data_IF_344941450146
#
_entry.id   IF_344941450146
#
_cell.length_a   1.000
_cell.length_b   1.000
_cell.length_c   1.000
_cell.angle_alpha   90.00
_cell.angle_beta   90.00
_cell.angle_gamma   90.00
#
_symmetry.space_group_name_H-M   'P 1'
#
loop_
_entity.id
_entity.type
_entity.pdbx_description
1 polymer ?
#
# COMPACT_ATOMS: atom_id res chain seq x y z
N UNK A 1 10.42 -2.31 -18.44
CA UNK A 1 9.58 -2.99 -18.21
C UNK A 1 9.48 -2.51 -16.13
N UNK A 2 8.87 -2.15 -16.05
CA UNK A 2 8.25 -2.07 -14.71
C UNK A 2 8.00 -2.57 -13.58
N UNK A 3 8.56 -2.93 -12.77
CA UNK A 3 8.60 -3.49 -11.44
C UNK A 3 8.17 -3.55 -10.04
N UNK A 4 6.86 -4.10 -9.67
CA UNK A 4 6.25 -3.74 -8.11
C UNK A 4 6.57 -4.69 -7.17
N UNK A 5 7.47 -4.70 -6.40
CA UNK A 5 7.74 -5.70 -5.51
C UNK A 5 6.56 -5.59 -3.89
N UNK A 6 6.10 -6.34 -3.77
CA UNK A 6 5.26 -6.72 -2.51
C UNK A 6 5.16 -7.47 -1.56
N UNK A 7 5.55 -7.02 -0.50
CA UNK A 7 6.40 -7.95 0.71
C UNK A 7 5.57 -7.58 2.03
N UNK A 8 5.53 -8.47 2.90
CA UNK A 8 5.30 -8.65 4.35
C UNK A 8 6.48 -8.73 5.20
N UNK A 9 7.81 -8.63 4.69
CA UNK A 9 9.11 -8.94 5.83
C UNK A 9 10.14 -7.56 5.06
N UNK A 10 10.59 -7.14 6.12
CA UNK A 10 11.14 -5.83 6.26
C UNK A 10 12.43 -6.34 6.02
N UNK A 11 13.57 -7.24 6.36
CA UNK A 11 14.97 -7.20 6.48
C UNK A 11 15.45 -8.13 4.80
N UNK A 12 14.57 -8.03 4.20
CA UNK A 12 14.82 -8.50 2.97
C UNK A 12 15.45 -7.29 2.05
N UNK A 13 15.75 -6.19 2.50
CA UNK A 13 16.12 -4.76 1.77
C UNK A 13 17.32 -4.60 1.46
N UNK A 14 18.03 -4.92 2.93
CA UNK A 14 20.06 -4.89 2.49
C UNK A 14 20.45 -6.00 1.23
N UNK A 15 19.88 -7.37 1.73
CA UNK A 15 20.21 -8.32 0.98
C UNK A 15 19.93 -8.15 -0.65
N UNK A 16 18.65 -7.32 -0.83
CA UNK A 16 18.11 -7.31 -2.15
C UNK A 16 19.39 -6.03 -2.93
N UNK A 17 19.50 -5.11 -1.92
CA UNK A 17 20.40 -4.09 -2.67
C UNK A 17 22.05 -4.49 -2.76
N UNK A 18 22.74 -5.40 -1.79
CA UNK A 18 23.70 -6.34 -2.03
C UNK A 18 23.40 -7.05 -3.35
N UNK A 19 22.53 -7.80 -4.07
CA UNK A 19 22.49 -8.60 -4.77
C UNK A 19 22.25 -7.56 -5.81
N UNK A 20 21.09 -6.64 -6.32
CA UNK A 20 21.31 -5.82 -6.94
C UNK A 20 22.28 -5.22 -7.59
N UNK A 21 23.19 -4.65 -6.83
CA UNK A 21 24.56 -3.97 -6.91
C UNK A 21 25.72 -5.14 -7.59
N UNK A 22 25.40 -6.12 -7.46
CA UNK A 22 26.19 -7.51 -7.72
C UNK A 22 26.05 -7.33 -9.80
N UNK A 23 25.15 -6.78 -9.88
CA UNK A 23 24.88 -7.49 -11.41
C UNK A 23 25.29 -6.35 -12.70
N UNK A 24 26.20 -6.99 -13.37
CA UNK A 24 26.74 -6.04 -14.75
C UNK A 24 25.74 -4.98 -14.66
N UNK A 25 26.08 -3.85 -15.13
CA UNK A 25 25.64 -2.67 -15.64
C UNK A 25 24.16 -2.03 -14.08
N UNK A 26 24.31 -2.58 -13.57
CA UNK A 26 23.58 -1.51 -12.31
C UNK A 26 23.90 -0.27 -12.58
N UNK A 27 22.33 0.52 -12.34
CA UNK A 27 22.22 1.55 -12.51
C UNK A 27 21.28 1.97 -11.53
N UNK A 28 21.17 2.61 -10.26
CA UNK A 28 20.31 2.88 -9.33
C UNK A 28 19.23 3.82 -9.95
N UNK A 29 20.32 5.14 -10.10
CA UNK A 29 18.48 5.71 -10.89
C UNK A 29 18.14 5.43 -12.22
N UNK A 30 18.45 3.80 -12.92
CA UNK A 30 17.38 3.31 -13.68
C UNK A 30 16.38 2.71 -12.85
N UNK A 31 17.40 1.82 -11.96
CA UNK A 31 16.32 1.03 -10.93
C UNK A 31 15.00 2.17 -10.29
N UNK A 32 15.55 3.08 -9.71
CA UNK A 32 13.92 3.89 -8.80
C UNK A 32 13.48 4.48 -9.78
N UNK A 33 13.33 4.58 -10.94
CA UNK A 33 12.55 4.58 -12.18
C UNK A 33 11.48 3.39 -12.57
N UNK A 34 12.10 2.63 -12.62
CA UNK A 34 11.41 0.97 -12.71
C UNK A 34 10.95 0.25 -11.56
N UNK A 35 11.87 0.16 -10.26
CA UNK A 35 10.86 -0.61 -9.00
C UNK A 35 10.13 0.67 -8.28
N UNK A 36 9.05 -0.39 -7.96
CA UNK A 36 8.22 0.28 -6.45
C UNK A 36 8.63 -0.66 -5.54
N UNK A 37 8.60 -0.27 -4.34
CA UNK A 37 8.38 -1.50 -3.36
C UNK A 37 7.24 -0.77 -2.67
N UNK A 38 6.43 -2.03 -2.36
CA UNK A 38 5.15 -2.58 -1.47
C UNK A 38 5.66 -3.26 -0.36
N UNK A 39 4.34 -2.56 0.88
CA UNK A 39 4.42 -3.68 2.27
C UNK A 39 2.57 -3.50 2.31
N UNK A 40 2.72 -4.58 2.72
CA UNK A 40 1.48 -5.43 3.03
C UNK A 40 1.38 -4.63 4.82
N UNK A 41 0.52 -4.11 4.88
CA UNK A 41 0.27 -3.15 6.26
C UNK A 41 -1.17 -3.16 6.67
N UNK A 42 -1.27 -4.31 7.82
CA UNK A 42 -2.79 -4.45 8.04
C UNK A 42 -3.15 -3.73 9.09
N UNK A 43 -2.44 -3.08 10.07
CA UNK A 43 -1.95 -2.70 11.47
C UNK A 43 -2.60 -3.83 12.67
N UNK A 44 -2.58 -5.16 12.36
CA UNK A 44 -2.52 -6.15 13.31
C UNK A 44 -2.18 -7.17 12.97
N UNK A 45 -0.69 -7.00 13.78
CA UNK A 45 0.49 -7.56 13.82
C UNK A 45 0.36 -9.49 14.53
N UNK A 46 -0.76 -9.10 15.51
CA UNK A 46 -0.97 -10.49 15.98
C UNK A 46 -1.75 -11.41 15.07
N UNK A 47 -2.24 -11.07 13.93
CA UNK A 47 -2.64 -11.53 12.74
C UNK A 47 -1.96 -11.96 11.34
N UNK A 48 -0.88 -11.40 11.40
CA UNK A 48 0.53 -11.99 10.32
C UNK A 48 1.06 -12.82 10.86
N UNK A 49 1.38 -14.00 10.70
CA UNK A 49 1.71 -14.72 11.22
C UNK A 49 3.45 -14.75 10.34
N UNK A 50 4.69 -14.94 10.06
CA UNK A 50 6.06 -15.03 9.62
C UNK A 50 6.09 -13.65 8.71
N UNK A 51 5.65 -12.97 9.26
CA UNK A 51 5.71 -11.05 8.66
C UNK A 51 6.56 -10.19 9.96
N UNK A 52 7.25 -9.16 9.14
CA UNK A 52 7.99 -8.43 9.93
C UNK A 52 6.62 -7.69 10.76
N UNK A 53 6.92 -6.71 12.13
CA UNK A 53 6.11 -6.19 12.81
C UNK A 53 5.69 -4.49 11.89
N UNK A 54 4.61 -4.42 11.63
CA UNK A 54 4.17 -3.28 10.58
C UNK A 54 4.81 -2.49 11.04
N UNK A 55 5.36 -1.80 12.56
CA UNK A 55 6.35 -0.49 12.73
C UNK A 55 7.86 -0.93 11.98
N UNK A 56 8.10 -2.18 11.71
CA UNK A 56 9.57 -2.32 10.76
C UNK A 56 9.40 -2.16 9.16
N UNK A 57 8.24 -2.34 8.60
CA UNK A 57 7.72 -2.55 7.35
C UNK A 57 7.74 -0.77 7.06
N UNK A 58 6.90 -0.07 7.93
CA UNK A 58 7.11 1.58 7.89
C UNK A 58 7.98 1.83 8.03
N UNK A 59 9.10 1.70 8.89
CA UNK A 59 10.51 2.25 8.79
C UNK A 59 11.26 2.01 7.43
N UNK A 60 11.11 0.83 7.18
CA UNK A 60 11.79 0.02 5.86
C UNK A 60 11.33 0.85 4.52
N UNK A 61 9.67 0.87 4.62
CA UNK A 61 9.41 2.32 3.48
C UNK A 61 9.65 3.33 3.29
N UNK A 62 10.00 4.08 4.75
CA UNK A 62 10.13 5.34 4.83
C UNK A 62 11.85 5.65 4.24
N UNK A 63 12.66 4.38 4.72
CA UNK A 63 14.21 4.55 4.03
C UNK A 63 13.91 4.36 2.31
N UNK A 64 13.41 3.67 2.31
CA UNK A 64 13.40 3.33 0.54
C UNK A 64 12.62 4.48 -0.13
N UNK A 65 11.69 5.21 0.18
CA UNK A 65 10.63 6.47 -0.17
C UNK A 65 11.78 7.31 -0.21
N UNK A 66 12.62 7.71 0.85
CA UNK A 66 13.68 8.61 1.31
C UNK A 66 15.26 8.38 0.39
N UNK A 67 15.41 7.10 -0.44
CA UNK A 67 16.17 6.70 -1.55
C UNK A 67 16.06 7.00 -2.28
N UNK A 68 14.74 7.99 -2.92
CA UNK A 68 13.75 8.00 -4.23
C UNK A 68 13.66 6.87 -4.12
N UNK A 69 13.23 5.43 -3.96
CA UNK A 69 12.37 4.56 -4.84
C UNK A 69 10.34 5.24 -4.30
N UNK A 70 9.89 4.64 -5.36
CA UNK A 70 8.16 4.84 -5.57
C UNK A 70 7.83 3.27 -4.39
N UNK A 71 7.03 3.82 -3.42
CA UNK A 71 6.68 3.05 -2.33
C UNK A 71 4.97 3.05 -2.63
N UNK A 72 4.45 1.57 -2.33
CA UNK A 72 2.52 1.50 -2.30
C UNK A 72 2.68 0.84 -0.84
N UNK A 73 1.39 1.30 0.03
CA UNK A 73 0.44 0.14 0.74
C UNK A 73 -0.08 -0.78 0.04
N UNK A 74 -0.39 -1.79 0.90
CA UNK A 74 -1.40 -2.57 0.74
C UNK A 74 -1.82 -2.95 1.44
N UNK A 75 -3.11 -2.40 1.81
CA UNK A 75 -3.92 -2.04 3.37
C UNK A 75 -5.15 -3.27 2.62
N UNK A 76 -4.24 -4.52 2.65
CA UNK A 76 -5.42 -5.80 2.18
C UNK A 76 -4.73 -6.97 2.73
N UNK A 77 -5.59 -7.61 3.64
CA UNK A 77 -7.04 -7.27 3.96
C UNK A 77 -7.48 -6.32 4.94
N UNK A 78 -8.23 -5.54 4.79
CA UNK A 78 -8.80 -4.54 6.11
C UNK A 78 -9.07 -5.66 7.17
N UNK A 79 -8.43 -5.77 8.01
CA UNK A 79 -8.88 -6.65 8.90
C UNK A 79 -9.52 -5.52 10.25
N UNK A 80 -9.29 -4.25 10.54
CA UNK A 80 -10.09 -3.58 10.96
C UNK A 80 -9.65 -2.37 10.29
N UNK A 81 -11.10 -1.69 9.97
CA UNK A 81 -10.79 -0.18 9.65
C UNK A 81 -10.25 0.61 10.24
N UNK A 82 -10.78 0.62 11.53
CA UNK A 82 -9.91 1.83 12.48
C UNK A 82 -8.32 2.49 12.44
N UNK A 83 -7.74 0.29 12.56
CA UNK A 83 -6.46 0.29 12.48
C UNK A 83 -5.83 0.50 10.76
N UNK A 84 -6.65 0.16 10.23
CA UNK A 84 -6.11 0.17 8.46
C UNK A 84 -5.84 1.67 8.21
N UNK A 85 -6.85 2.16 9.06
CA UNK A 85 -7.01 4.13 8.55
C UNK A 85 -5.74 4.26 9.12
N UNK A 86 -5.55 4.25 10.19
CA UNK A 86 -4.50 4.86 11.49
C UNK A 86 -3.01 3.89 10.15
N UNK A 87 -2.82 3.29 9.85
CA UNK A 87 -1.75 2.80 9.20
C UNK A 87 -1.42 3.58 7.72
N UNK A 88 -2.35 4.10 7.04
CA UNK A 88 -2.71 4.71 6.08
C UNK A 88 -2.16 6.13 6.55
N UNK A 89 -2.75 6.93 7.66
CA UNK A 89 -2.55 8.04 8.10
C UNK A 89 -0.73 8.04 8.61
N UNK A 90 -0.24 7.26 9.17
CA UNK A 90 1.14 7.12 9.41
C UNK A 90 2.34 6.86 8.34
N UNK A 91 1.70 6.75 6.90
CA UNK A 91 2.53 6.87 5.99
C UNK A 91 2.24 7.66 4.62
N UNK A 92 1.69 8.47 4.99
CA UNK A 92 1.28 9.67 3.78
C UNK A 92 1.92 10.23 4.07
N UNK A 93 2.88 10.88 4.40
CA UNK A 93 4.16 11.66 3.75
C UNK A 93 5.77 10.91 2.93
N UNK A 94 5.39 9.88 2.87
CA UNK A 94 6.30 8.72 2.27
C UNK A 94 5.55 7.28 1.30
N UNK A 95 4.60 7.84 0.88
CA UNK A 95 3.54 6.21 0.14
C UNK A 95 3.07 6.90 -0.68
N UNK A 96 3.05 6.61 -2.25
CA UNK A 96 2.66 7.27 -3.22
C UNK A 96 1.48 6.45 -3.86
N UNK A 97 0.65 5.27 -3.11
CA UNK A 97 -0.05 4.61 -3.78
C UNK A 97 -0.52 3.97 -2.85
N UNK A 98 -1.61 3.90 -1.92
CA UNK A 98 -2.59 2.54 -1.24
C UNK A 98 -3.43 2.46 -2.05
N UNK A 99 -3.55 0.68 -1.50
CA UNK A 99 -4.46 -0.36 -2.27
C UNK A 99 -5.10 -0.91 -1.05
N UNK A 100 -6.55 -0.87 -1.18
CA UNK A 100 -7.20 -0.93 -0.45
C UNK A 100 -8.37 -2.39 -0.47
N UNK A 101 -8.29 -3.46 0.14
CA UNK A 101 -9.00 -4.22 -0.49
C UNK A 101 -9.53 -4.79 1.66
N UNK A 102 -10.85 -5.22 1.33
CA UNK A 102 -11.83 -6.54 2.29
C UNK A 102 -10.51 -7.68 1.79
N UNK A 103 -10.63 -8.39 3.07
CA UNK A 103 -10.60 -10.40 3.13
C UNK A 103 -11.51 -10.91 2.47
N UNK A 104 -11.14 -11.82 1.15
CA UNK A 104 -11.74 -12.50 0.53
C UNK A 104 -12.27 -13.73 1.88
N UNK A 105 -13.67 -14.07 1.46
CA UNK A 105 -14.30 -15.24 2.05
C UNK A 105 -15.29 -14.94 3.54
N UNK A 106 -14.91 -15.77 4.84
CA UNK A 106 -16.65 -15.41 5.39
C UNK A 106 -16.22 -14.02 6.80
N UNK A 107 -15.33 -13.15 6.28
CA UNK A 107 -15.32 -12.20 7.28
C UNK A 107 -16.92 -11.03 7.43
N UNK A 108 -17.49 -11.00 8.19
CA UNK A 108 -18.82 -10.60 8.29
C UNK A 108 -17.87 -8.70 8.68
N UNK A 109 -18.13 -7.76 7.61
CA UNK A 109 -17.65 -6.22 8.06
C UNK A 109 -19.16 -5.48 8.17
N UNK A 110 -19.15 -4.94 8.82
CA UNK A 110 -20.17 -3.80 9.20
C UNK A 110 -20.20 -3.13 7.68
N UNK A 111 -21.00 -3.10 6.64
CA UNK A 111 -21.43 -1.97 5.55
C UNK A 111 -20.87 -0.61 6.27
N UNK A 112 -21.68 -0.28 7.67
CA UNK A 112 -21.29 1.02 7.95
C UNK A 112 -19.93 1.24 8.13
N UNK A 113 -19.07 0.54 8.57
CA UNK A 113 -17.87 0.42 8.97
C UNK A 113 -16.39 0.51 7.87
N UNK A 114 -17.04 0.02 6.88
CA UNK A 114 -16.74 -0.04 5.54
C UNK A 114 -17.06 1.45 4.92
N UNK A 115 -18.11 1.68 4.99
CA UNK A 115 -18.39 3.14 4.59
C UNK A 115 -17.40 4.49 5.00
N UNK A 116 -17.66 4.13 6.67
CA UNK A 116 -16.88 5.61 7.44
C UNK A 116 -15.61 5.36 7.05
N UNK A 117 -14.72 3.62 6.62
CA UNK A 117 -12.99 4.00 6.16
C UNK A 117 -13.43 4.82 5.06
N UNK A 118 -14.26 4.82 3.84
CA UNK A 118 -14.06 5.20 2.80
C UNK A 118 -14.30 6.76 3.00
N UNK A 119 -15.33 7.23 3.66
CA UNK A 119 -15.61 8.31 3.29
C UNK A 119 -13.97 8.55 4.41
N UNK A 120 -13.38 8.46 5.48
CA UNK A 120 -12.33 8.88 6.05
C UNK A 120 -11.04 9.46 5.14
N UNK A 121 -10.80 8.34 4.41
CA UNK A 121 -9.89 8.28 3.08
C UNK A 121 -10.23 9.29 2.56
N UNK A 122 -11.31 9.66 1.67
CA UNK A 122 -11.60 10.76 1.25
C UNK A 122 -11.14 12.56 1.85
N UNK A 123 -11.21 12.53 3.25
CA UNK A 123 -10.85 13.43 4.01
C UNK A 123 -9.09 14.03 4.15
N UNK A 124 -8.42 12.69 3.66
CA UNK A 124 -6.83 12.57 4.01
C UNK A 124 -6.24 13.83 3.20
N UNK A 125 -5.40 14.37 4.15
CA UNK A 125 -4.85 15.58 3.80
C UNK A 125 -3.45 15.30 2.01
N UNK A 126 -3.50 16.19 1.37
CA UNK A 126 -2.50 15.66 0.49
C UNK A 126 -3.43 15.30 -0.81
N UNK A 127 -4.55 14.86 -0.82
CA UNK A 127 -5.48 13.83 -1.52
C UNK A 127 -3.98 12.68 -1.96
N UNK A 128 -4.25 11.47 -1.34
CA UNK A 128 -2.97 10.39 -1.58
C UNK A 128 -3.69 9.57 -2.76
N UNK A 129 -3.16 8.95 -3.61
CA UNK A 129 -3.33 8.25 -4.81
C UNK A 129 -4.17 6.70 -4.14
N UNK A 130 -5.37 6.72 -4.26
CA UNK A 130 -6.46 5.14 -3.30
C UNK A 130 -6.74 4.56 -4.36
N UNK A 131 -6.06 3.01 -4.28
CA UNK A 131 -7.05 2.41 -5.10
C UNK A 131 -8.15 1.51 -4.30
N UNK A 132 -9.04 1.65 -4.35
CA UNK A 132 -10.31 0.84 -3.48
C UNK A 132 -10.75 -0.29 -4.95
N UNK A 133 -9.97 -1.99 -4.14
CA UNK A 133 -10.23 -2.82 -4.73
C UNK A 133 -11.51 -3.36 -4.69
N UNK A 134 -12.29 -4.36 -5.56
CA UNK A 134 -13.47 -4.14 -5.74
C UNK A 134 -13.93 -5.17 -5.05
N UNK A 135 -13.38 -5.45 -3.75
CA UNK A 135 -14.22 -6.36 -2.48
C UNK A 135 -14.80 -4.74 -1.51
N UNK A 136 -14.01 -3.36 -2.00
CA UNK A 136 -14.60 -2.54 -1.37
C UNK A 136 -15.97 -1.85 -1.89
N UNK A 137 -15.77 -1.58 -3.50
CA UNK A 137 -16.88 -1.01 -4.21
C UNK A 137 -18.08 -2.17 -4.58
N UNK A 138 -18.26 -3.03 -4.59
CA UNK A 138 -18.85 -3.89 -4.43
C UNK A 138 -19.44 -4.46 -3.44
N UNK A 139 -18.80 -4.41 -2.29
CA UNK A 139 -19.72 -4.56 -1.00
C UNK A 139 -20.57 -3.19 -0.61
N UNK A 140 -19.77 -1.81 -0.96
CA UNK A 140 -20.85 -0.66 -0.78
C UNK A 140 -21.33 -0.47 -2.32
N UNK A 141 -21.67 -1.30 -3.51
CA UNK A 141 -22.35 -1.17 -4.51
C UNK A 141 -21.61 0.32 -5.14
N UNK A 142 -20.58 1.09 -5.08
CA UNK A 142 -20.47 1.67 -5.16
C UNK A 142 -19.63 1.99 -6.57
N UNK A 143 -20.27 2.85 -7.53
CA UNK A 143 -19.58 3.30 -8.64
C UNK A 143 -18.00 3.72 -8.55
N UNK A 144 -16.58 4.01 -8.98
CA UNK A 144 -15.74 4.34 -9.19
C UNK A 144 -15.70 5.56 -9.36
N UNK A 145 -16.51 5.82 -10.39
CA UNK A 145 -16.51 7.27 -11.60
C UNK A 145 -17.10 8.02 -10.44
N UNK A 146 -17.70 7.62 -9.63
CA UNK A 146 -18.60 8.73 -8.32
C UNK A 146 -17.45 9.23 -7.10
N UNK A 147 -16.19 8.52 -7.39
CA UNK A 147 -15.38 8.92 -6.17
C UNK A 147 -14.29 10.42 -6.88
N UNK A 148 -13.70 10.94 -5.97
CA UNK A 148 -13.02 11.89 -6.38
C UNK A 148 -11.76 11.43 -7.24
N UNK A 149 -11.02 12.60 -7.53
CA UNK A 149 -10.10 11.94 -8.75
C UNK A 149 -8.72 11.51 -8.35
N UNK A 150 -8.53 11.78 -6.48
CA UNK A 150 -7.01 11.47 -6.23
C UNK A 150 -7.59 9.36 -5.85
N UNK A 151 -8.70 8.72 -5.93
CA UNK A 151 -8.95 7.75 -6.01
C UNK A 151 -9.32 6.85 -7.79
N UNK A 152 -7.67 6.38 -7.74
CA UNK A 152 -7.53 5.76 -9.11
C UNK A 152 -8.25 4.11 -9.55
N UNK A 153 -8.24 4.21 -11.09
CA UNK A 153 -8.87 2.73 -11.49
C UNK A 153 -7.68 2.15 -11.51
N UNK A 154 -7.77 0.96 -12.29
CA UNK A 154 -7.29 -0.49 -12.31
C UNK A 154 -5.97 0.08 -13.27
N UNK A 155 -6.36 0.91 -14.23
CA UNK A 155 -5.17 1.20 -15.26
C UNK A 155 -4.32 2.59 -14.84
N UNK A 156 -4.47 2.93 -13.63
CA UNK A 156 -3.26 3.64 -13.26
C UNK A 156 -1.90 3.37 -13.02
N UNK A 157 -1.03 3.86 -13.31
CA UNK A 157 0.63 3.15 -13.67
C UNK A 157 1.03 4.74 -13.06
N UNK A 158 1.58 4.03 -11.52
CA UNK A 158 2.82 4.92 -10.26
C UNK A 158 3.49 5.09 -11.03
N UNK A 159 4.11 4.62 -12.13
CA UNK A 159 5.19 4.76 -12.80
C UNK A 159 5.47 6.57 -13.76
N UNK A 160 4.35 6.06 -13.79
CA UNK A 160 3.88 7.92 -15.10
C UNK A 160 3.70 8.73 -14.01
#
# INVERSE_FOLDING_TARGET
INVKLLTKRADFVDEFFRLLSAVEGYDEEICKRHIAFGFTLTGCDGQEGNSSPNPERISTMKQLHARGYRTFVSAEPVIDPKTSLQVIRDTLGFCDLYKVGLLSGKKDYGKADVQDLVDELQKLPGKPKIYLKNSVTGMLKRDRNTLPDNFVGNDYNMFE
#
